data_IF_007921878876
#
_entry.id   IF_007921878876
#
_cell.length_a   1.000
_cell.length_b   1.000
_cell.length_c   1.000
_cell.angle_alpha   90.00
_cell.angle_beta   90.00
_cell.angle_gamma   90.00
#
_symmetry.space_group_name_H-M   'P 1'
#
loop_
_entity.id
_entity.type
_entity.pdbx_description
1 polymer ?
#
# COMPACT_ATOMS: atom_id res chain seq x y z
N UNK A 1 -26.33 11.90 -6.06
CA UNK A 1 -27.98 11.81 -5.69
C UNK A 1 -27.25 11.23 -4.56
N UNK A 2 -28.28 12.00 -3.36
CA UNK A 2 -28.33 11.81 -2.08
C UNK A 2 -29.36 9.93 -1.65
N UNK A 3 -29.10 9.23 -1.03
CA UNK A 3 -29.66 7.82 -1.20
C UNK A 3 -30.15 8.60 0.72
N UNK A 4 -32.20 8.41 0.59
CA UNK A 4 -32.09 8.81 2.18
C UNK A 4 -32.21 7.46 2.49
N UNK A 5 -31.77 6.84 3.54
CA UNK A 5 -31.96 5.88 4.66
C UNK A 5 -33.41 5.54 4.92
N UNK A 6 -34.10 4.21 5.10
CA UNK A 6 -35.19 4.30 6.13
C UNK A 6 -35.29 4.92 7.74
N UNK A 7 -34.32 5.79 7.80
CA UNK A 7 -34.55 6.53 8.92
C UNK A 7 -34.68 8.02 9.12
N UNK A 8 -34.58 8.67 7.24
CA UNK A 8 -34.07 10.15 7.16
C UNK A 8 -33.11 10.37 7.53
N UNK A 9 -31.69 9.99 8.27
CA UNK A 9 -30.82 10.60 8.39
C UNK A 9 -30.08 10.68 6.66
N UNK A 10 -29.25 12.27 6.24
CA UNK A 10 -28.65 11.82 5.17
C UNK A 10 -27.14 11.69 5.97
N UNK A 11 -27.03 10.55 5.05
CA UNK A 11 -25.16 9.90 4.81
C UNK A 11 -24.15 10.53 3.91
N UNK A 12 -23.25 10.79 4.59
CA UNK A 12 -22.26 11.37 3.74
C UNK A 12 -21.50 10.24 3.17
N UNK A 13 -21.31 10.71 1.80
CA UNK A 13 -20.39 9.38 0.83
C UNK A 13 -18.88 9.91 1.00
N UNK A 14 -17.99 9.38 1.87
CA UNK A 14 -16.73 8.91 1.75
C UNK A 14 -15.52 8.24 0.77
N UNK A 15 -14.53 8.61 0.18
CA UNK A 15 -14.59 7.90 -0.55
C UNK A 15 -12.49 7.71 -0.11
N UNK A 16 -12.31 6.67 0.21
CA UNK A 16 -10.66 6.10 0.46
C UNK A 16 -10.24 5.62 -0.52
N UNK A 17 -9.12 6.94 -1.56
CA UNK A 17 -8.88 5.71 -2.86
C UNK A 17 -7.74 4.66 -2.55
N UNK A 18 -7.88 4.04 -3.53
CA UNK A 18 -6.19 2.67 -3.41
C UNK A 18 -5.23 3.69 -3.35
N UNK A 19 -4.15 3.35 -2.64
CA UNK A 19 -2.91 3.67 -2.75
C UNK A 19 -2.97 4.85 -1.91
N UNK A 20 -3.93 5.46 -1.22
CA UNK A 20 -4.01 6.20 -0.08
C UNK A 20 -3.08 5.55 0.92
N UNK A 21 -2.45 7.20 1.81
CA UNK A 21 -1.73 6.54 3.47
C UNK A 21 -2.90 7.17 4.51
N UNK A 22 -2.47 6.57 5.39
CA UNK A 22 -3.60 6.96 6.69
C UNK A 22 -3.42 8.63 6.86
N UNK A 23 -2.07 9.13 6.42
CA UNK A 23 -1.93 10.85 6.05
C UNK A 23 -2.91 11.73 5.78
N UNK A 24 -2.47 10.99 4.28
CA UNK A 24 -3.49 11.30 2.89
C UNK A 24 -5.04 11.48 3.24
N UNK A 25 -5.72 10.15 3.95
CA UNK A 25 -7.31 9.54 4.58
C UNK A 25 -7.21 11.20 5.42
N UNK A 26 -6.39 10.91 6.55
CA UNK A 26 -6.70 12.27 7.32
C UNK A 26 -6.94 13.54 7.18
N UNK A 27 -6.12 14.17 5.79
CA UNK A 27 -6.19 15.15 5.43
C UNK A 27 -7.44 15.66 4.67
N UNK A 28 -8.24 14.41 3.59
CA UNK A 28 -9.18 14.14 3.02
C UNK A 28 -10.31 14.51 3.87
N UNK A 29 -10.23 13.76 5.46
CA UNK A 29 -11.22 13.68 5.78
C UNK A 29 -11.60 15.39 6.10
N UNK A 30 -10.44 16.14 6.43
CA UNK A 30 -10.71 17.34 7.28
C UNK A 30 -10.72 18.44 6.11
N UNK A 31 -10.53 18.33 4.77
CA UNK A 31 -10.57 18.87 3.47
C UNK A 31 -12.36 18.55 3.29
N UNK A 32 -12.93 17.49 3.27
CA UNK A 32 -13.84 16.88 3.15
C UNK A 32 -15.07 17.50 4.36
N UNK A 33 -14.31 18.78 5.21
CA UNK A 33 -15.50 18.93 6.44
C UNK A 33 -16.15 17.48 7.47
N UNK A 34 -15.71 16.73 7.04
CA UNK A 34 -16.09 15.26 8.13
C UNK A 34 -15.53 15.29 9.40
N UNK A 35 -14.70 15.27 9.75
CA UNK A 35 -13.61 15.39 11.06
C UNK A 35 -12.33 15.95 11.13
N UNK A 36 -11.59 15.96 11.74
CA UNK A 36 -10.22 17.01 11.66
C UNK A 36 -9.28 15.50 11.39
N UNK A 37 -7.96 15.87 10.89
CA UNK A 37 -7.12 15.13 10.50
C UNK A 37 -6.80 14.68 12.05
N UNK A 38 -6.41 15.07 13.34
CA UNK A 38 -5.90 15.04 14.10
C UNK A 38 -6.80 13.57 15.12
N UNK A 39 -8.64 14.08 14.92
CA UNK A 39 -9.16 12.85 15.09
C UNK A 39 -9.21 11.59 14.89
N UNK A 40 -9.32 12.01 13.43
CA UNK A 40 -8.96 10.22 12.50
C UNK A 40 -7.52 9.44 13.06
N UNK A 41 -6.39 10.66 13.27
CA UNK A 41 -5.43 9.89 13.60
C UNK A 41 -4.78 9.36 14.83
N UNK A 42 -5.59 10.40 15.90
CA UNK A 42 -6.24 9.70 16.94
C UNK A 42 -6.16 8.08 17.32
N UNK A 43 -7.67 8.60 16.70
CA UNK A 43 -8.99 7.19 16.59
C UNK A 43 -8.11 5.97 16.15
N UNK A 44 -6.76 6.01 15.00
CA UNK A 44 -6.38 4.81 14.73
C UNK A 44 -5.02 4.37 15.50
N UNK A 45 -4.62 5.08 15.46
CA UNK A 45 -3.52 4.84 16.94
C UNK A 45 -4.45 4.34 17.97
N UNK A 46 -5.42 4.66 18.67
CA UNK A 46 -5.99 3.77 19.90
C UNK A 46 -6.27 2.94 19.33
N UNK A 47 -7.16 2.38 17.78
CA UNK A 47 -7.29 1.00 17.16
C UNK A 47 -6.02 0.07 17.12
N UNK A 48 -5.21 0.36 16.90
CA UNK A 48 -3.62 -0.29 16.82
C UNK A 48 -3.70 -1.05 18.10
N UNK A 49 -3.95 -0.47 19.38
CA UNK A 49 -3.98 -1.11 20.66
C UNK A 49 -5.24 -1.95 21.09
N UNK A 50 -6.51 -1.87 20.66
CA UNK A 50 -7.38 -2.51 20.99
C UNK A 50 -8.51 -3.31 20.05
N UNK A 51 -7.41 -3.30 18.40
CA UNK A 51 -8.18 -4.19 17.41
C UNK A 51 -7.70 -5.45 17.50
N UNK A 52 -8.59 -6.47 16.73
CA UNK A 52 -7.83 -8.34 16.74
C UNK A 52 -6.66 -8.27 16.35
N UNK A 53 -5.84 -7.03 15.94
CA UNK A 53 -4.22 -6.78 14.86
C UNK A 53 -3.59 -6.63 15.84
N UNK A 54 -3.65 -6.27 17.02
CA UNK A 54 -2.48 -5.88 18.02
C UNK A 54 -1.74 -6.09 18.12
N UNK A 55 -1.40 -8.02 18.37
CA UNK A 55 -0.69 -9.06 18.28
C UNK A 55 0.22 -9.08 17.46
N UNK A 56 0.22 -8.85 15.74
CA UNK A 56 0.63 -9.25 14.92
C UNK A 56 0.97 -7.58 14.30
N UNK A 57 0.56 -6.86 14.87
CA UNK A 57 1.36 -5.02 14.06
C UNK A 57 2.99 -4.71 14.19
N UNK A 58 3.47 -3.78 13.67
CA UNK A 58 4.72 -3.68 14.12
C UNK A 58 4.78 -2.90 15.22
N UNK A 59 6.13 -2.96 15.09
CA UNK A 59 6.77 -2.03 17.00
C UNK A 59 6.54 -0.61 16.56
N UNK A 60 5.41 -0.33 17.39
CA UNK A 60 5.18 1.32 17.00
C UNK A 60 6.10 2.18 16.70
N UNK A 61 7.43 2.13 17.27
CA UNK A 61 8.90 2.61 17.68
C UNK A 61 9.27 3.04 16.39
N UNK A 62 8.65 2.01 15.54
CA UNK A 62 9.90 2.30 14.79
C UNK A 62 8.80 2.10 13.32
N UNK A 63 7.59 2.34 13.09
CA UNK A 63 6.01 2.64 11.97
C UNK A 63 6.00 3.95 12.20
N UNK A 64 5.40 4.99 11.06
CA UNK A 64 4.84 5.73 11.09
C UNK A 64 3.08 5.56 12.09
N UNK A 65 2.53 4.64 11.36
CA UNK A 65 1.30 4.09 11.75
C UNK A 65 1.45 2.43 11.28
N UNK A 66 1.09 2.02 12.83
CA UNK A 66 1.07 0.39 12.60
C UNK A 66 -0.26 -0.34 11.72
N UNK A 67 -1.84 0.78 11.62
CA UNK A 67 -2.58 0.65 10.80
C UNK A 67 -2.36 1.02 9.35
N UNK A 68 -1.00 1.19 8.77
CA UNK A 68 -1.04 1.66 7.63
C UNK A 68 -1.23 0.11 6.67
N UNK A 69 -1.67 0.32 5.42
CA UNK A 69 -2.43 -0.83 4.93
C UNK A 69 -3.61 -1.28 5.54
N UNK A 70 -4.21 -1.48 6.36
CA UNK A 70 -4.99 -1.85 7.03
C UNK A 70 -6.54 -1.17 7.02
N UNK A 71 -6.06 0.25 6.49
CA UNK A 71 -7.05 1.30 6.30
C UNK A 71 -7.80 0.96 4.96
N UNK A 72 -8.91 0.16 4.48
CA UNK A 72 -9.02 -0.31 3.55
C UNK A 72 -9.54 0.96 2.71
N UNK A 73 -9.28 0.88 1.33
CA UNK A 73 -9.56 1.75 -0.21
C UNK A 73 -11.18 1.22 -0.15
N UNK A 74 -11.95 1.97 0.15
CA UNK A 74 -13.36 1.80 -0.24
C UNK A 74 -14.42 3.09 -0.35
N UNK A 75 -15.40 2.84 -0.81
CA UNK A 75 -16.64 4.08 -0.46
C UNK A 75 -17.28 3.44 0.89
N UNK A 76 -17.26 4.65 2.12
CA UNK A 76 -17.89 4.95 2.94
C UNK A 76 -19.44 5.59 3.35
N UNK A 77 -20.12 4.90 3.44
CA UNK A 77 -21.45 5.54 3.82
C UNK A 77 -21.51 5.89 5.67
N UNK A 78 -21.53 7.63 5.84
CA UNK A 78 -21.08 7.73 6.87
C UNK A 78 -22.38 8.20 7.72
N UNK A 79 -22.59 8.40 8.69
CA UNK A 79 -23.28 9.32 9.65
C UNK A 79 -23.23 10.58 10.01
N UNK A 80 -23.88 11.59 9.90
CA UNK A 80 -23.52 13.10 9.97
C UNK A 80 -23.01 13.19 11.14
N UNK A 81 -22.49 12.85 12.42
CA UNK A 81 -21.50 12.85 13.34
C UNK A 81 -20.67 12.03 13.73
N UNK A 82 -20.38 11.02 12.85
CA UNK A 82 -19.33 10.00 13.06
C UNK A 82 -18.32 10.55 13.82
N UNK A 83 -17.85 9.44 14.83
CA UNK A 83 -16.74 9.88 15.36
C UNK A 83 -15.45 8.76 15.06
N UNK A 84 -14.44 9.56 14.97
CA UNK A 84 -12.85 8.60 14.29
C UNK A 84 -12.86 7.48 14.79
N UNK A 85 -13.01 7.16 16.19
CA UNK A 85 -13.24 5.70 16.61
C UNK A 85 -14.27 4.46 15.67
N UNK A 86 -15.63 5.34 15.39
CA UNK A 86 -16.65 4.16 14.70
C UNK A 86 -16.13 4.63 13.45
N UNK A 87 -15.54 5.70 12.67
CA UNK A 87 -15.25 5.39 11.28
C UNK A 87 -14.55 4.22 10.86
N UNK A 88 -12.97 4.47 11.89
CA UNK A 88 -11.73 3.23 12.06
C UNK A 88 -12.24 1.81 12.13
N UNK A 89 -13.47 1.60 13.21
CA UNK A 89 -13.98 0.23 13.41
C UNK A 89 -14.49 0.13 12.39
N UNK A 90 -15.23 0.62 11.58
CA UNK A 90 -15.96 0.30 10.42
C UNK A 90 -14.99 -0.28 8.95
N UNK A 91 -14.10 0.77 8.78
CA UNK A 91 -12.65 0.72 7.76
C UNK A 91 -12.14 -0.60 8.29
N UNK A 92 -11.67 -1.33 9.39
CA UNK A 92 -11.76 -2.51 9.70
C UNK A 92 -12.37 -3.41 9.82
N UNK A 93 -13.58 -3.49 10.04
CA UNK A 93 -14.50 -4.09 9.55
C UNK A 93 -15.13 -4.56 8.31
N UNK A 94 -14.60 -3.44 7.30
CA UNK A 94 -14.51 -3.74 5.98
C UNK A 94 -12.97 -4.27 5.22
N UNK A 95 -12.25 -4.16 5.52
CA UNK A 95 -10.83 -5.02 5.46
C UNK A 95 -11.22 -6.53 6.15
N UNK A 96 -11.81 -6.75 7.11
CA UNK A 96 -11.78 -8.45 7.57
C UNK A 96 -13.24 -8.80 6.73
N UNK A 97 -13.98 -8.41 5.83
CA UNK A 97 -14.71 -8.71 4.71
C UNK A 97 -14.22 -9.22 3.59
N UNK A 98 -13.15 -8.31 2.89
CA UNK A 98 -11.88 -8.09 2.00
C UNK A 98 -11.23 -9.18 1.98
N UNK A 99 -10.46 -9.14 3.21
CA UNK A 99 -9.66 -10.40 3.69
C UNK A 99 -10.01 -11.13 4.27
N UNK A 100 -10.95 -12.23 3.52
CA UNK A 100 -11.99 -13.24 3.96
C UNK A 100 -10.81 -13.80 4.38
N UNK A 101 -11.55 -15.07 5.02
CA UNK A 101 -10.95 -16.71 5.33
C UNK A 101 -10.11 -17.37 4.18
N UNK A 102 -10.27 -17.07 2.98
CA UNK A 102 -10.09 -17.33 1.76
C UNK A 102 -8.56 -16.84 1.55
N UNK A 103 -8.69 -15.60 1.79
CA UNK A 103 -7.35 -15.09 1.36
C UNK A 103 -6.46 -15.61 2.62
N UNK A 104 -7.29 -15.22 3.83
CA UNK A 104 -6.04 -15.82 4.79
C UNK A 104 -5.67 -17.04 4.60
N UNK A 105 -6.19 -18.41 4.62
CA UNK A 105 -5.61 -19.29 4.05
C UNK A 105 -5.15 -19.51 2.94
N UNK A 106 -4.93 -18.63 2.11
CA UNK A 106 -3.98 -18.71 0.81
C UNK A 106 -2.58 -18.19 1.49
N UNK A 107 -3.02 -16.89 2.25
CA UNK A 107 -1.71 -16.29 2.54
C UNK A 107 -0.41 -17.89 3.43
N UNK A 108 -1.60 -18.24 4.19
CA UNK A 108 -0.77 -19.39 4.85
C UNK A 108 -0.30 -20.27 4.19
N UNK A 109 -0.78 -20.63 3.26
CA UNK A 109 -0.27 -21.70 2.43
C UNK A 109 1.08 -20.91 1.58
N UNK A 110 1.21 -19.83 1.70
CA UNK A 110 2.35 -19.15 0.71
C UNK A 110 3.40 -19.17 1.91
N UNK A 111 3.40 -19.15 3.49
CA UNK A 111 4.17 -19.24 3.94
C UNK A 111 4.21 -17.63 4.79
N UNK A 112 3.16 -16.64 4.39
CA UNK A 112 3.19 -15.25 4.79
C UNK A 112 2.17 -14.89 5.68
N UNK A 113 2.27 -14.08 6.12
CA UNK A 113 1.47 -13.28 7.25
C UNK A 113 0.66 -12.13 6.96
N UNK A 114 -0.69 -11.43 7.20
CA UNK A 114 -1.49 -10.61 6.86
C UNK A 114 -0.36 -9.75 6.59
N UNK A 115 0.03 -9.13 7.77
CA UNK A 115 1.14 -8.09 7.69
C UNK A 115 2.12 -8.06 6.30
N UNK A 116 2.70 -9.20 5.92
CA UNK A 116 3.60 -9.06 4.94
C UNK A 116 2.61 -9.54 3.28
N UNK A 117 1.53 -10.00 3.46
CA UNK A 117 0.66 -9.41 2.34
C UNK A 117 0.24 -8.17 1.68
N UNK A 118 0.16 -7.57 3.28
CA UNK A 118 0.13 -5.78 3.10
C UNK A 118 1.53 -5.05 2.65
N UNK A 119 2.04 -5.73 2.93
CA UNK A 119 3.51 -4.86 2.98
C UNK A 119 3.72 -5.23 1.00
N UNK A 120 3.68 -6.05 0.70
CA UNK A 120 3.86 -6.49 -0.49
C UNK A 120 2.85 -5.79 -1.61
N UNK A 121 1.81 -6.12 -0.87
CA UNK A 121 0.68 -5.22 -2.17
C UNK A 121 0.77 -3.49 -1.81
N UNK A 122 1.12 -3.43 -0.97
CA UNK A 122 1.71 -2.00 -1.18
C UNK A 122 2.79 -1.39 -1.97
N UNK A 123 3.68 -2.30 -2.00
CA UNK A 123 4.76 -2.09 -3.03
C UNK A 123 3.72 -1.77 -4.70
N UNK A 124 3.22 -3.13 -4.52
CA UNK A 124 2.08 -3.46 -5.96
C UNK A 124 1.87 -2.43 -6.52
N UNK A 125 0.97 -1.66 -5.46
CA UNK A 125 0.03 -0.79 -5.88
C UNK A 125 0.63 0.96 -5.96
N UNK A 126 1.83 0.52 -5.26
CA UNK A 126 2.71 2.38 -6.41
C UNK A 126 3.39 2.25 -7.03
N UNK A 127 3.67 0.56 -7.94
CA UNK A 127 4.84 0.24 -8.64
C UNK A 127 4.20 0.63 -10.07
N UNK A 128 3.04 0.30 -10.29
CA UNK A 128 2.08 -0.37 -11.39
C UNK A 128 0.99 0.61 -11.47
N UNK A 129 -0.18 1.39 -12.47
CA UNK A 129 -1.43 1.08 -12.14
C UNK A 129 -2.27 0.12 -13.21
N UNK A 130 -1.92 -0.91 -13.42
CA UNK A 130 -1.88 -2.09 -14.25
C UNK A 130 -2.12 -3.23 -13.56
N UNK A 131 -3.73 -3.96 -12.98
CA UNK A 131 -3.54 -4.74 -12.40
C UNK A 131 -3.41 -5.70 -12.69
N UNK A 132 -3.23 -6.47 -14.07
CA UNK A 132 -2.54 -7.25 -14.73
C UNK A 132 -1.00 -7.54 -14.43
N UNK A 133 -0.10 -6.46 -14.30
CA UNK A 133 1.14 -6.85 -13.86
C UNK A 133 1.53 -7.05 -12.21
N UNK A 134 0.73 -6.98 -11.23
CA UNK A 134 0.72 -7.10 -9.94
C UNK A 134 1.49 -8.90 -9.64
N UNK A 135 0.30 -9.83 -10.28
CA UNK A 135 1.07 -10.90 -9.84
C UNK A 135 2.91 -10.99 -10.95
N UNK A 136 2.79 -10.07 -11.71
CA UNK A 136 4.65 -10.66 -12.35
C UNK A 136 5.15 -9.82 -11.28
N UNK A 137 4.93 -8.68 -10.98
CA UNK A 137 5.78 -7.80 -9.98
C UNK A 137 6.03 -8.76 -8.82
N UNK A 138 4.88 -9.12 -8.24
CA UNK A 138 4.91 -10.66 -6.70
C UNK A 138 5.96 -11.11 -7.41
N UNK A 139 5.96 -11.65 -8.44
CA UNK A 139 6.88 -12.97 -8.65
C UNK A 139 8.62 -11.87 -8.80
N UNK A 140 8.81 -10.72 -8.81
CA UNK A 140 10.23 -10.63 -9.03
C UNK A 140 10.43 -10.06 -7.35
N UNK A 141 9.47 -9.55 -7.23
CA UNK A 141 9.91 -9.15 -5.18
C UNK A 141 10.46 -10.50 -4.53
N UNK A 142 10.02 -12.07 -4.67
CA UNK A 142 9.56 -12.97 -4.25
C UNK A 142 11.34 -13.63 -4.58
N UNK A 143 11.55 -13.37 -6.30
CA UNK A 143 13.08 -13.94 -6.83
C UNK A 143 14.26 -13.09 -6.30
N UNK A 144 13.98 -11.90 -5.69
CA UNK A 144 14.96 -10.79 -5.55
C UNK A 144 15.23 -10.70 -3.77
N UNK A 145 14.49 -11.54 -2.99
CA UNK A 145 14.35 -11.62 -1.90
C UNK A 145 14.79 -13.46 -1.51
N UNK A 146 14.80 -14.41 -2.72
CA UNK A 146 14.99 -14.86 -2.75
C UNK A 146 16.84 -15.43 -2.63
N UNK A 147 17.21 -14.46 -3.75
CA UNK A 147 18.31 -14.05 -4.48
C UNK A 147 19.35 -13.15 -3.19
N UNK A 148 18.52 -12.49 -1.87
CA UNK A 148 18.66 -11.42 -0.61
C UNK A 148 19.38 -10.39 -1.42
N UNK A 149 18.56 -10.08 -2.67
CA UNK A 149 18.87 -8.92 -3.44
C UNK A 149 18.21 -7.89 -2.87
N UNK A 150 18.54 -6.47 -2.92
CA UNK A 150 17.41 -5.40 -2.11
C UNK A 150 16.61 -4.82 -3.30
N UNK A 151 15.26 -4.38 -2.51
CA UNK A 151 13.91 -4.61 -3.46
C UNK A 151 14.20 -2.94 -4.32
N UNK A 152 14.85 -2.26 -3.74
CA UNK A 152 15.22 -0.78 -4.47
C UNK A 152 14.02 0.00 -5.09
N UNK A 153 13.09 0.04 -4.52
CA UNK A 153 11.24 1.28 -4.75
C UNK A 153 11.66 2.09 -4.24
N UNK A 154 11.53 3.25 -5.32
CA UNK A 154 11.79 4.37 -5.50
C UNK A 154 10.43 5.06 -3.99
N UNK A 155 8.90 4.49 -4.28
CA UNK A 155 7.85 4.41 -3.62
C UNK A 155 8.73 4.39 -2.22
N UNK A 156 9.45 3.15 -1.05
CA UNK A 156 9.54 3.52 -0.01
C UNK A 156 10.77 3.88 0.67
N UNK A 157 11.31 4.70 -0.20
CA UNK A 157 12.19 6.25 -0.15
C UNK A 157 11.15 7.38 0.40
N UNK A 158 10.32 7.87 -1.03
CA UNK A 158 9.48 8.47 -1.05
C UNK A 158 8.63 8.64 0.60
N UNK A 159 7.91 7.53 0.51
CA UNK A 159 7.34 7.07 1.87
C UNK A 159 7.94 8.09 3.26
N UNK A 160 9.18 7.16 3.48
CA UNK A 160 9.86 7.80 4.82
C UNK A 160 10.19 9.29 4.53
N UNK A 161 10.71 10.01 3.14
CA UNK A 161 10.77 10.94 3.71
C UNK A 161 9.90 11.65 3.74
N UNK A 162 8.86 11.64 3.66
CA UNK A 162 7.26 12.15 3.07
C UNK A 162 6.34 11.89 4.53
N UNK A 163 6.60 11.12 5.40
CA UNK A 163 5.96 10.33 6.39
C UNK A 163 4.62 9.94 5.67
N UNK A 164 4.44 9.26 4.27
CA UNK A 164 3.44 9.16 4.11
C UNK A 164 2.50 10.22 3.03
N UNK A 165 2.99 11.43 2.99
CA UNK A 165 1.94 12.44 2.07
C UNK A 165 2.88 12.26 1.01
N UNK A 166 3.79 11.19 0.28
CA UNK A 166 3.98 11.99 -0.89
C UNK A 166 4.15 12.99 -1.88
N UNK A 167 3.70 13.25 -2.89
CA UNK A 167 3.75 14.83 -3.38
C UNK A 167 5.06 15.24 -3.73
N UNK A 168 6.00 14.41 -3.57
CA UNK A 168 7.88 14.56 -4.81
C UNK A 168 6.83 14.28 -5.72
N UNK A 169 7.59 15.83 -6.62
CA UNK A 169 7.79 15.73 -7.99
C UNK A 169 8.88 15.22 -8.67
N UNK A 170 9.55 14.76 -8.05
CA UNK A 170 10.62 13.98 -8.77
C UNK A 170 11.99 13.89 -7.51
N UNK A 171 12.16 11.86 -7.54
CA UNK A 171 12.85 11.32 -6.52
C UNK A 171 15.02 12.13 -7.23
N UNK A 172 15.12 12.84 -6.30
CA UNK A 172 16.78 12.43 -6.26
C UNK A 172 17.83 11.12 -5.54
N UNK A 173 18.74 11.18 -6.09
CA UNK A 173 20.28 10.49 -5.63
C UNK A 173 20.12 10.32 -4.11
N UNK A 174 20.20 11.94 -3.61
CA UNK A 174 19.65 11.59 -1.76
C UNK A 174 18.46 11.51 -1.01
N UNK A 175 17.70 11.45 -1.77
CA UNK A 175 16.20 10.78 -1.46
C UNK A 175 16.69 9.47 -1.18
N UNK A 176 17.25 8.70 -1.70
CA UNK A 176 17.71 7.11 -1.99
C UNK A 176 18.65 6.39 -0.65
N UNK A 177 18.91 7.65 0.13
CA UNK A 177 20.26 7.56 0.83
C UNK A 177 19.61 7.71 2.31
N UNK A 178 17.91 8.02 2.72
CA UNK A 178 17.08 8.30 3.64
C UNK A 178 17.52 7.06 4.59
N UNK A 179 17.87 7.27 6.29
CA UNK A 179 18.14 6.41 7.09
C UNK A 179 16.74 5.77 7.83
N UNK A 180 15.87 4.67 7.00
CA UNK A 180 15.04 4.82 7.25
C UNK A 180 14.84 3.37 7.05
N UNK A 181 14.45 2.65 7.75
CA UNK A 181 13.58 0.74 7.85
C UNK A 181 12.54 0.51 6.77
N UNK A 182 12.35 1.76 6.10
CA UNK A 182 11.28 1.75 5.19
C UNK A 182 12.13 1.69 3.96
N UNK A 183 13.43 2.29 3.54
CA UNK A 183 14.37 2.17 2.44
C UNK A 183 14.97 1.30 1.92
N UNK A 184 14.04 0.48 0.89
CA UNK A 184 14.71 -0.86 0.52
C UNK A 184 15.82 -0.63 -0.39
N UNK A 185 16.50 0.38 -0.81
CA UNK A 185 17.81 0.97 -1.61
C UNK A 185 18.61 0.82 -0.15
N UNK A 186 18.26 1.14 1.20
CA UNK A 186 19.65 1.04 2.21
C UNK A 186 19.14 -0.27 2.68
N UNK A 187 18.20 -1.03 2.75
CA UNK A 187 17.94 -2.67 3.63
C UNK A 187 17.64 -3.06 2.71
N UNK A 188 18.06 -4.47 2.86
CA UNK A 188 17.52 -5.87 2.34
C UNK A 188 16.45 -6.60 2.84
N UNK A 189 15.50 -7.02 2.17
CA UNK A 189 14.22 -7.68 2.64
C UNK A 189 13.09 -6.25 2.10
N UNK A 190 11.97 -6.81 2.84
CA UNK A 190 10.68 -6.08 2.57
C UNK A 190 10.96 -4.76 3.80
N UNK A 191 10.40 -3.80 3.62
CA UNK A 191 9.91 -2.51 4.40
C UNK A 191 9.80 -3.22 5.84
N UNK A 192 9.83 -2.55 6.42
CA UNK A 192 9.15 -2.94 7.99
C UNK A 192 7.15 -2.91 8.04
N UNK A 193 6.91 -1.81 7.26
CA UNK A 193 5.85 -1.66 7.45
C UNK A 193 4.94 -1.70 5.85
N UNK A 194 3.78 -1.61 5.47
CA UNK A 194 3.11 -1.18 4.58
C UNK A 194 3.26 0.62 3.94
N UNK A 195 3.23 0.92 2.95
CA UNK A 195 3.53 2.34 2.64
C UNK A 195 2.53 2.81 2.21
N UNK A 196 1.15 2.30 1.70
CA UNK A 196 -0.16 2.94 1.60
C UNK A 196 -1.06 1.56 1.79
N UNK A 197 -2.89 1.65 1.13
CA UNK A 197 -3.67 1.00 1.61
C UNK A 197 -3.77 0.56 0.18
N UNK A 198 -3.65 -0.84 0.02
CA UNK A 198 -3.49 -1.53 -1.03
C UNK A 198 -5.17 -1.77 -1.67
N UNK A 199 -4.99 -1.45 -3.13
CA UNK A 199 -6.31 -2.39 -3.58
C UNK A 199 -6.83 -3.97 -3.38
N UNK A 200 -7.93 -4.20 -3.48
CA UNK A 200 -8.15 -5.73 -3.69
C UNK A 200 -7.25 -7.00 -4.75
N UNK A 201 -7.28 -6.22 -5.62
CA UNK A 201 -6.33 -6.73 -6.96
C UNK A 201 -4.91 -6.72 -6.83
N UNK A 202 -4.33 -5.80 -5.64
CA UNK A 202 -2.92 -5.98 -5.60
C UNK A 202 -2.88 -7.02 -4.46
N UNK A 203 -3.74 -7.13 -3.73
CA UNK A 203 -3.68 -8.12 -2.68
C UNK A 203 -3.96 -9.81 -3.38
N UNK A 204 -4.94 -9.99 -4.36
CA UNK A 204 -5.03 -10.96 -4.91
C UNK A 204 -3.73 -11.50 -5.79
N UNK A 205 -2.89 -10.29 -6.38
CA UNK A 205 -1.39 -10.48 -7.10
C UNK A 205 -0.73 -11.06 -6.19
N UNK A 206 -0.38 -10.44 -4.81
CA UNK A 206 0.73 -11.17 -3.98
C UNK A 206 0.19 -12.65 -3.55
N UNK A 207 -1.14 -12.80 -3.64
CA UNK A 207 -1.56 -14.17 -2.90
C UNK A 207 -1.57 -15.08 -4.34
N UNK A 208 -1.51 -14.58 -5.77
CA UNK A 208 -1.62 -15.47 -6.49
C UNK A 208 -0.38 -15.30 -7.61
N UNK A 209 1.01 -14.99 -7.19
CA UNK A 209 2.13 -14.52 -7.85
C UNK A 209 2.40 -15.28 -8.86
N UNK A 210 2.58 -14.82 -10.15
CA UNK A 210 2.96 -15.53 -11.06
C UNK A 210 4.46 -16.05 -11.06
N UNK A 211 4.40 -17.18 -11.28
CA UNK A 211 6.31 -17.83 -11.20
C UNK A 211 7.05 -17.35 -12.56
N UNK A 212 7.62 -16.49 -12.63
CA UNK A 212 9.02 -15.75 -13.29
C UNK A 212 10.14 -16.09 -12.98
N UNK A 213 11.14 -15.38 -13.82
CA UNK A 213 12.47 -15.83 -13.61
C UNK A 213 13.23 -13.91 -13.42
N UNK A 214 11.91 -12.91 -13.81
CA UNK A 214 12.19 -11.65 -13.74
C UNK A 214 13.31 -10.82 -12.42
N UNK A 215 14.10 -10.29 -12.46
CA UNK A 215 14.46 -9.30 -11.49
C UNK A 215 14.42 -7.64 -11.56
N UNK A 216 13.98 -7.33 -12.79
CA UNK A 216 13.97 -6.04 -13.28
C UNK A 216 12.82 -5.44 -13.83
N UNK A 217 12.58 -4.50 -13.74
CA UNK A 217 11.26 -3.85 -14.69
C UNK A 217 11.52 -2.14 -14.64
N UNK A 218 10.96 -1.90 -15.37
CA UNK A 218 10.68 -0.52 -15.51
C UNK A 218 9.84 -0.48 -17.03
N UNK A 219 8.96 1.29 -16.24
CA UNK A 219 7.94 1.66 -17.37
C UNK A 219 8.90 1.53 -18.95
N UNK A 220 7.56 0.96 -19.79
CA UNK A 220 7.74 0.84 -21.34
C UNK A 220 7.52 2.25 -22.16
N UNK A 221 8.65 3.13 -22.00
CA UNK A 221 8.28 4.25 -22.53
C UNK A 221 8.00 4.53 -24.08
N UNK A 222 8.72 3.51 -24.56
CA UNK A 222 8.30 2.67 -26.43
C UNK A 222 6.73 2.90 -26.99
N UNK A 223 6.16 2.08 -25.88
CA UNK A 223 4.55 1.89 -25.79
C UNK A 223 3.40 2.96 -25.55
N UNK A 224 4.23 3.72 -24.61
CA UNK A 224 3.56 4.73 -23.04
C UNK A 224 1.99 4.08 -23.35
N UNK A 225 1.73 2.99 -23.07
CA UNK A 225 0.55 2.65 -22.40
C UNK A 225 0.20 1.66 -21.26
N UNK A 226 1.75 2.47 -20.00
CA UNK A 226 1.42 2.24 -18.69
C UNK A 226 2.33 1.30 -18.54
N UNK A 227 2.47 -0.04 -19.27
CA UNK A 227 3.05 -1.18 -18.79
C UNK A 227 4.34 -0.93 -18.54
N UNK A 228 5.12 -2.43 -18.02
CA UNK A 228 6.54 -2.35 -17.63
C UNK A 228 6.88 -3.52 -18.63
N UNK A 229 8.35 -3.05 -19.31
CA UNK A 229 9.66 -3.83 -19.29
C UNK A 229 9.75 -5.07 -18.32
N UNK A 230 9.62 -6.57 -18.40
CA UNK A 230 10.59 -7.49 -17.48
C UNK A 230 11.34 -7.85 -17.65
N UNK A 231 12.87 -7.87 -17.08
CA UNK A 231 14.11 -8.73 -17.50
C UNK A 231 14.59 -9.42 -16.31
N UNK A 232 15.89 -10.42 -16.87
CA UNK A 232 16.07 -11.22 -15.92
C UNK A 232 17.47 -10.60 -15.45
N UNK A 233 18.08 -9.99 -16.59
CA UNK A 233 19.92 -10.04 -16.06
C UNK A 233 19.75 -8.08 -16.09
N UNK A 234 20.82 -7.74 -15.62
CA UNK A 234 20.93 -6.01 -15.37
C UNK A 234 21.41 -5.66 -16.57
N UNK A 235 22.09 -6.26 -17.53
CA UNK A 235 22.65 -6.02 -18.85
C UNK A 235 21.00 -5.48 -19.38
N UNK A 236 20.48 -6.49 -19.37
CA UNK A 236 18.86 -7.10 -20.45
C UNK A 236 18.05 -5.28 -19.87
N UNK A 237 18.01 -5.18 -18.46
CA UNK A 237 17.66 -3.85 -18.05
C UNK A 237 17.93 -2.29 -18.57
N UNK A 238 19.73 -2.40 -18.66
CA UNK A 238 20.26 -1.27 -19.31
C UNK A 238 19.85 -0.99 -20.69
N UNK A 239 19.89 -2.41 -21.31
CA UNK A 239 19.22 -2.20 -22.69
C UNK A 239 17.99 -1.97 -23.00
N UNK A 240 16.80 -2.04 -22.36
CA UNK A 240 16.11 -1.89 -22.10
C UNK A 240 15.21 -0.28 -22.22
N UNK A 241 16.34 0.29 -21.07
CA UNK A 241 16.57 1.36 -20.75
C UNK A 241 17.41 2.99 -21.46
N UNK A 242 18.18 2.22 -22.57
CA UNK A 242 18.89 2.82 -23.42
C UNK A 242 18.24 3.50 -24.55
N UNK A 243 17.11 1.93 -24.72
CA UNK A 243 15.72 2.25 -26.13
C UNK A 243 14.51 2.73 -25.47
N UNK A 244 14.59 3.42 -24.46
CA UNK A 244 13.51 4.52 -23.72
C UNK A 244 13.91 5.78 -23.49
N UNK A 245 15.36 6.21 -23.93
CA UNK A 245 15.83 7.41 -23.95
C UNK A 245 15.94 8.32 -25.33
N UNK A 246 15.38 7.66 -26.27
CA UNK A 246 15.56 7.94 -27.78
C UNK A 246 14.15 8.46 -28.10
#
# INVERSE_FOLDING_TARGET
KELATQNGQKENKFTIPEGYTIEMTADKLEKEGIMTAQEFLTAVTKAADTSRYKNILPDKTKVFYQLQGYIYPDTYYLSKNITGDQLVAKILEEFDKKFDTTRQQKAAQLGMSVEEVLIRASLLQKETELPEEYPIIAGVIQNRLDKKMKLQFDSTAVYAITKGQYGIARVMYKDLEVDSPYNTYKYKGLPIGPICSPSLEAIDGVLNPQKNDYLYFQMNTVKNDGSNIFTKTYEEHKAASATTEQ
#
